data_IF_513769444414
#
_entry.id   IF_513769444414
#
_cell.length_a   1.000
_cell.length_b   1.000
_cell.length_c   1.000
_cell.angle_alpha   90.00
_cell.angle_beta   90.00
_cell.angle_gamma   90.00
#
_symmetry.space_group_name_H-M   'P 1'
#
loop_
_entity.id
_entity.type
_entity.pdbx_description
1 polymer ?
#
# COMPACT_ATOMS: atom_id res chain seq x y z
N UNK A 1 10.55 -12.35 -1.05
CA UNK A 1 9.39 -12.27 -0.12
C UNK A 1 8.60 -11.31 -0.72
N UNK A 2 7.02 -11.95 -1.33
CA UNK A 2 6.11 -10.90 -1.90
C UNK A 2 5.21 -10.81 -1.23
N UNK A 3 4.59 -9.45 -1.32
CA UNK A 3 3.10 -9.61 0.30
C UNK A 3 2.66 -8.57 -0.93
N UNK A 4 1.63 -8.85 -1.60
CA UNK A 4 0.29 -8.21 -2.61
C UNK A 4 -1.12 -8.15 -2.16
N UNK A 5 -1.84 -7.06 -2.83
CA UNK A 5 -3.06 -6.96 -2.74
C UNK A 5 -3.04 -6.57 -3.92
N UNK A 6 -4.73 -5.80 -4.12
CA UNK A 6 -5.20 -5.39 -5.57
C UNK A 6 -5.67 -4.37 -5.31
N UNK A 7 -6.47 -3.16 -6.30
CA UNK A 7 -7.00 -2.56 -6.12
C UNK A 7 -8.56 -2.84 -6.20
N UNK A 8 -9.42 -2.21 -5.16
CA UNK A 8 -10.86 -2.72 -5.03
C UNK A 8 -11.40 -1.56 -5.46
N UNK A 9 -11.44 -0.44 -5.80
CA UNK A 9 -11.74 1.14 -5.66
C UNK A 9 -11.02 1.97 -6.71
N UNK A 10 -11.67 2.56 -7.51
CA UNK A 10 -10.74 3.49 -7.88
C UNK A 10 -11.47 4.95 -8.54
N UNK A 11 -10.94 6.09 -7.88
CA UNK A 11 -11.73 7.21 -8.34
C UNK A 11 -10.87 8.27 -8.17
N UNK A 12 -11.51 9.35 -9.35
CA UNK A 12 -10.65 10.47 -9.54
C UNK A 12 -11.31 11.48 -8.34
N UNK A 13 -10.02 12.55 -7.74
CA UNK A 13 -10.89 13.61 -7.10
C UNK A 13 -11.11 14.56 -7.43
N UNK A 14 -11.52 15.51 -6.96
CA UNK A 14 -11.49 17.25 -7.26
C UNK A 14 -10.93 17.60 -6.14
N UNK A 15 -10.00 18.75 -6.38
CA UNK A 15 -9.35 19.71 -5.39
C UNK A 15 -9.98 19.86 -4.47
N UNK A 16 -9.15 19.35 -3.27
CA UNK A 16 -9.90 19.60 -1.83
C UNK A 16 -10.87 18.23 -1.39
N UNK A 17 -11.00 17.76 -2.27
CA UNK A 17 -11.53 15.96 -1.71
C UNK A 17 -10.83 15.67 -0.58
N UNK A 18 -11.88 15.02 0.33
CA UNK A 18 -10.62 14.88 1.60
C UNK A 18 -10.90 12.93 1.63
N UNK A 19 -9.64 12.28 2.20
CA UNK A 19 -10.32 10.87 2.44
C UNK A 19 -9.60 10.75 4.05
N UNK A 20 -10.13 9.25 3.99
CA UNK A 20 -9.52 9.26 5.22
C UNK A 20 -10.23 9.51 6.75
N UNK A 21 -9.83 8.61 7.75
CA UNK A 21 -10.66 9.52 8.80
C UNK A 21 -10.58 10.02 9.51
N UNK A 22 -11.41 11.61 9.76
CA UNK A 22 -10.85 12.79 10.29
C UNK A 22 -10.19 13.65 8.62
N UNK A 23 -10.36 13.35 7.36
CA UNK A 23 -10.26 14.34 6.71
C UNK A 23 -8.75 14.07 6.93
N UNK A 24 -7.71 13.37 7.43
CA UNK A 24 -6.25 13.65 6.89
C UNK A 24 -5.63 13.44 5.58
N UNK A 25 -6.32 13.78 4.48
CA UNK A 25 -5.46 14.16 3.31
C UNK A 25 -6.48 14.41 2.26
N UNK A 26 -6.34 16.01 1.84
CA UNK A 26 -6.68 16.69 0.69
C UNK A 26 -6.44 16.05 -0.69
N UNK A 27 -7.31 15.66 -1.49
CA UNK A 27 -6.84 15.87 -2.94
C UNK A 27 -6.71 16.83 -3.68
N UNK A 28 -5.52 16.53 -4.42
CA UNK A 28 -5.24 17.74 -5.58
C UNK A 28 -6.44 17.63 -6.78
N UNK A 29 -6.92 18.19 -7.62
CA UNK A 29 -7.83 18.52 -8.76
C UNK A 29 -6.98 17.28 -9.63
N UNK A 30 -7.76 16.41 -10.15
CA UNK A 30 -7.53 15.44 -11.15
C UNK A 30 -6.96 14.24 -10.50
N UNK A 31 -6.56 14.46 -9.19
CA UNK A 31 -5.58 12.96 -8.77
C UNK A 31 -6.64 11.93 -8.33
N UNK A 32 -5.71 10.60 -9.04
CA UNK A 32 -6.15 9.03 -9.21
C UNK A 32 -6.30 8.47 -7.84
N UNK A 33 -7.53 8.13 -6.95
CA UNK A 33 -6.76 7.51 -5.65
C UNK A 33 -7.68 6.36 -5.98
N UNK A 34 -6.92 5.06 -5.20
CA UNK A 34 -7.41 3.90 -5.31
C UNK A 34 -7.31 3.31 -3.74
N UNK A 35 -8.07 2.18 -3.14
CA UNK A 35 -8.08 1.88 -2.37
C UNK A 35 -8.03 -0.02 -2.47
N UNK A 36 -7.07 0.04 -1.26
CA UNK A 36 -6.93 -1.63 -1.34
C UNK A 36 -7.14 -2.02 0.04
N UNK A 37 -7.93 -3.74 -0.53
CA UNK A 37 -8.15 -3.91 1.29
C UNK A 37 -7.70 -4.71 2.02
N UNK A 38 -6.56 -4.09 2.59
CA UNK A 38 -5.58 -4.41 3.36
C UNK A 38 -4.93 -3.08 4.17
N UNK A 39 -5.28 -3.35 5.39
CA UNK A 39 -5.11 -2.52 6.43
C UNK A 39 -3.99 -2.99 7.72
N UNK A 40 -3.89 -2.60 8.83
CA UNK A 40 -3.15 -2.88 10.05
C UNK A 40 -3.63 -4.14 10.92
N UNK A 41 -4.84 -4.61 10.86
CA UNK A 41 -5.32 -5.52 11.43
C UNK A 41 -4.48 -6.95 10.44
N UNK A 42 -4.10 -6.70 9.34
CA UNK A 42 -3.42 -7.49 8.45
C UNK A 42 -1.51 -7.45 8.59
N UNK A 43 -1.47 -6.57 9.60
CA UNK A 43 -0.30 -6.59 10.03
C UNK A 43 0.66 -5.12 8.56
N UNK A 44 -0.31 -4.44 7.92
CA UNK A 44 0.50 -3.34 7.27
C UNK A 44 0.49 -2.26 8.34
N UNK A 45 1.48 -2.09 8.93
CA UNK A 45 1.22 -1.33 10.06
C UNK A 45 1.02 0.35 9.97
N UNK A 46 0.21 1.03 10.62
CA UNK A 46 0.18 2.30 10.93
C UNK A 46 1.22 3.27 10.11
N UNK A 47 2.22 3.13 10.76
CA UNK A 47 3.32 3.93 10.80
C UNK A 47 4.44 3.76 9.40
N UNK A 48 3.42 2.74 8.56
CA UNK A 48 4.00 2.85 7.14
C UNK A 48 3.29 3.54 6.61
N UNK A 49 2.60 4.90 6.73
CA UNK A 49 1.69 5.57 5.86
C UNK A 49 2.64 6.54 5.56
N UNK A 50 3.56 6.65 5.52
CA UNK A 50 4.39 7.15 4.73
C UNK A 50 5.35 6.40 3.35
N UNK A 51 4.79 5.30 3.10
CA UNK A 51 5.66 4.42 2.08
C UNK A 51 4.99 4.91 0.90
N UNK A 52 5.47 4.03 -0.15
CA UNK A 52 5.42 3.73 -1.64
C UNK A 52 4.84 2.40 -1.64
N UNK A 53 3.77 2.32 -2.56
CA UNK A 53 3.45 0.61 -3.06
C UNK A 53 3.77 0.45 -4.75
N UNK A 54 4.15 -0.49 -5.03
CA UNK A 54 4.15 -0.74 -6.59
C UNK A 54 3.19 -0.85 -7.27
N UNK A 55 2.67 -0.10 -8.01
CA UNK A 55 1.95 -0.65 -9.08
C UNK A 55 2.23 -0.20 -11.07
N UNK A 56 2.55 -1.37 -10.80
CA UNK A 56 2.98 -1.63 -12.61
C UNK A 56 3.94 -1.24 -12.48
N UNK A 57 5.29 -1.06 -11.56
CA UNK A 57 6.68 -0.76 -11.71
C UNK A 57 6.60 0.90 -11.13
N UNK A 58 5.33 1.74 -10.93
CA UNK A 58 5.31 2.94 -10.49
C UNK A 58 4.93 2.97 -8.87
N UNK A 59 5.51 3.94 -8.76
CA UNK A 59 5.77 4.37 -6.66
C UNK A 59 4.44 5.22 -6.89
N UNK A 60 3.43 4.61 -5.81
CA UNK A 60 2.10 5.46 -5.78
C UNK A 60 2.60 5.57 -3.99
N UNK A 61 2.42 6.88 -3.99
CA UNK A 61 2.04 7.06 -1.69
C UNK A 61 1.08 6.45 -1.49
N UNK A 62 0.86 6.24 -0.33
CA UNK A 62 -0.08 6.14 0.19
C UNK A 62 -0.77 7.43 1.22
N UNK A 63 -1.80 8.07 1.08
CA UNK A 63 -2.29 8.80 1.40
C UNK A 63 -3.38 8.31 2.25
N UNK A 64 -3.86 9.47 3.38
CA UNK A 64 -4.16 9.58 4.53
C UNK A 64 -3.94 8.17 5.75
N UNK A 65 -4.26 7.59 6.56
CA UNK A 65 -4.02 6.91 7.76
C UNK A 65 -4.12 5.50 7.16
N UNK A 66 -3.80 4.59 7.07
CA UNK A 66 -4.14 3.16 7.47
C UNK A 66 -5.09 2.85 8.23
N UNK A 67 -6.19 2.33 7.66
CA UNK A 67 -7.74 2.24 8.81
C UNK A 67 -7.19 0.36 8.96
N UNK A 68 -7.62 0.14 10.02
CA UNK A 68 -7.93 -1.26 10.18
C UNK A 68 -8.12 -2.40 8.86
N UNK A 69 -9.17 -2.48 7.97
CA UNK A 69 -9.08 -3.50 6.65
C UNK A 69 -8.93 -2.57 5.30
N UNK A 70 -8.10 -1.59 5.42
CA UNK A 70 -8.11 -0.44 4.12
C UNK A 70 -6.86 0.45 4.56
N UNK A 71 -6.48 0.37 3.13
CA UNK A 71 -5.63 1.48 2.96
C UNK A 71 -5.56 2.60 1.79
N UNK A 72 -5.31 3.72 1.27
CA UNK A 72 -5.47 4.46 -0.11
C UNK A 72 -4.32 4.87 -0.44
N UNK A 73 -3.82 4.81 -1.99
CA UNK A 73 -2.52 5.26 -2.39
C UNK A 73 -3.00 6.35 -3.46
N UNK A 74 -2.55 7.26 -4.11
CA UNK A 74 -2.00 7.86 -4.88
C UNK A 74 -1.41 7.56 -6.19
N UNK A 75 -2.64 7.03 -7.40
CA UNK A 75 -2.34 6.55 -8.24
C UNK A 75 -1.83 7.86 -9.65
N UNK A 76 -0.50 7.61 -10.28
CA UNK A 76 -0.45 8.43 -11.47
C UNK A 76 -1.13 8.24 -12.26
N UNK A 77 -2.02 7.79 -12.70
CA UNK A 77 -3.17 7.63 -13.90
C UNK A 77 -3.77 6.50 -13.29
N UNK A 78 -5.26 6.22 -14.28
CA UNK A 78 -6.35 5.61 -14.15
C UNK A 78 -5.39 3.95 -14.67
N UNK A 79 -5.68 3.01 -13.10
CA UNK A 79 -5.84 1.64 -13.26
C UNK A 79 -6.97 1.09 -13.19
N UNK A 80 -7.20 -0.49 -13.64
CA UNK A 80 -8.70 -1.04 -13.54
C UNK A 80 -8.65 -1.65 -12.14
N UNK A 81 -9.81 -1.90 -11.58
CA UNK A 81 -10.30 -2.75 -10.89
C UNK A 81 -9.73 -3.90 -10.40
N UNK A 82 -8.82 -4.32 -9.78
CA UNK A 82 -7.95 -6.15 -9.77
C UNK A 82 -6.41 -5.59 -10.27
N UNK A 83 -6.30 -4.04 -10.20
CA UNK A 83 -4.71 -4.30 -10.84
C UNK A 83 -3.92 -4.71 -9.58
N UNK A 84 -2.70 -5.53 -9.74
CA UNK A 84 -2.00 -6.04 -8.38
C UNK A 84 -1.08 -4.83 -7.85
N UNK A 85 -1.17 -5.04 -6.75
CA UNK A 85 -0.38 -3.80 -5.79
C UNK A 85 0.15 -4.55 -4.91
N UNK A 86 2.22 -4.29 -4.99
CA UNK A 86 2.93 -4.66 -4.53
C UNK A 86 3.19 -3.85 -2.95
N UNK A 87 3.06 -4.67 -1.79
CA UNK A 87 3.41 -3.83 -0.40
C UNK A 87 5.06 -3.89 -0.05
N UNK A 88 5.59 -5.14 -0.47
CA UNK A 88 6.59 -5.89 -0.09
C UNK A 88 7.19 -6.88 -1.78
N UNK A 89 8.27 -6.57 -1.88
CA UNK A 89 8.73 -7.36 -2.61
C UNK A 89 9.32 -6.91 -4.85
N UNK A 90 9.20 -7.16 -5.58
CA UNK A 90 9.24 -6.92 -6.65
C UNK A 90 8.33 -6.66 -7.56
N UNK A 91 7.64 -5.75 -8.28
CA UNK A 91 7.19 -5.33 -9.04
C UNK A 91 7.70 -4.15 -10.60
N UNK A 92 8.00 -5.22 -11.62
CA UNK A 92 8.05 -4.42 -12.54
C UNK A 92 9.57 -3.79 -12.76
N UNK A 93 10.70 -4.81 -11.90
CA UNK A 93 11.67 -3.40 -11.70
C UNK A 93 11.67 -3.26 -10.37
N UNK A 94 10.79 -2.31 -10.00
CA UNK A 94 11.19 -1.67 -8.88
C UNK A 94 11.17 -2.93 -7.39
N UNK A 95 11.88 -2.79 -6.84
CA UNK A 95 11.88 -2.82 -5.21
C UNK A 95 11.37 -2.32 -4.16
N UNK A 96 9.94 -2.96 -3.26
CA UNK A 96 10.16 -2.64 -1.85
C UNK A 96 10.46 -3.67 -1.27
N UNK A 97 11.29 -3.25 0.06
CA UNK A 97 12.46 -4.19 0.49
C UNK A 97 12.12 -3.83 2.38
N UNK A 98 11.40 -4.27 3.23
CA UNK A 98 11.36 -4.29 4.18
C UNK A 98 12.06 -3.66 5.60
N UNK A 99 13.69 -4.11 5.14
CA UNK A 99 14.71 -3.75 6.34
C UNK A 99 14.66 -2.05 5.46
N UNK A 100 14.24 -1.56 3.67
CA UNK A 100 14.48 0.10 3.87
C UNK A 100 13.29 0.74 4.46
N UNK A 101 12.13 -0.31 4.82
CA UNK A 101 10.65 0.67 4.66
C UNK A 101 11.03 0.47 6.80
N UNK A 102 11.69 -0.41 7.46
CA UNK A 102 11.85 -0.47 8.54
C UNK A 102 12.82 0.60 9.04
N UNK A 103 14.05 1.17 8.55
CA UNK A 103 14.62 2.03 8.49
C UNK A 103 13.91 3.53 8.39
N UNK A 104 12.56 3.61 8.00
CA UNK A 104 12.35 4.96 7.95
C UNK A 104 11.49 5.07 9.17
N UNK A 105 11.10 3.44 9.81
CA UNK A 105 10.12 3.73 10.64
C UNK A 105 11.04 3.23 12.39
N UNK A 106 11.91 2.91 12.31
CA UNK A 106 13.05 3.32 13.27
C UNK A 106 13.05 1.71 14.11
N UNK A 107 12.36 0.73 13.09
CA UNK A 107 12.74 -0.90 13.39
C UNK A 107 13.54 -1.45 12.33
N UNK A 108 13.20 -2.78 12.71
CA UNK A 108 13.59 -3.43 11.34
C UNK A 108 12.75 -4.68 10.62
N UNK A 109 13.84 -4.84 9.45
CA UNK A 109 12.83 -5.72 8.37
C UNK A 109 12.06 -6.92 8.46
N UNK A 110 12.80 -7.18 9.86
CA UNK A 110 11.90 -8.83 10.50
C UNK A 110 10.96 -8.53 11.40
N UNK A 111 10.55 -7.66 11.97
CA UNK A 111 10.33 -7.05 12.63
C UNK A 111 8.43 -7.04 12.10
N UNK A 112 8.55 -5.77 10.78
CA UNK A 112 7.62 -5.64 9.44
C UNK A 112 7.00 -7.02 9.29
N UNK A 113 8.01 -8.01 8.29
CA UNK A 113 7.42 -9.52 7.89
C UNK A 113 6.43 -10.57 9.16
N UNK A 114 7.39 -10.28 10.69
CA UNK A 114 6.75 -10.60 11.57
C UNK A 114 5.04 -10.33 12.15
N UNK A 115 5.10 -9.29 11.68
CA UNK A 115 3.76 -8.70 11.80
C UNK A 115 2.44 -8.76 10.93
N UNK A 116 3.14 -9.41 9.66
CA UNK A 116 1.68 -9.70 9.13
C UNK A 116 1.32 -10.62 9.70
N UNK A 117 -0.48 -10.56 9.62
CA UNK A 117 -1.02 -11.50 10.72
C UNK A 117 -1.71 -12.63 9.59
N UNK A 118 -2.07 -13.81 10.35
CA UNK A 118 -2.96 -14.82 9.60
C UNK A 118 -4.13 -14.30 9.09
N UNK A 119 -4.47 -13.54 9.40
CA UNK A 119 -5.62 -13.23 7.85
C UNK A 119 -5.10 -13.05 6.54
N UNK A 120 -3.81 -13.11 6.57
CA UNK A 120 -2.97 -12.76 4.72
C UNK A 120 -2.92 -14.37 4.63
N UNK A 121 -3.44 -14.89 3.05
CA UNK A 121 -3.13 -16.48 2.67
C UNK A 121 -1.56 -16.33 2.70
N UNK A 122 -1.21 -17.34 2.94
CA UNK A 122 0.39 -17.51 2.24
C UNK A 122 0.49 -19.09 1.08
N UNK A 123 1.06 -18.58 0.20
CA UNK A 123 1.30 -19.66 -0.76
C UNK A 123 2.82 -19.83 -0.58
N UNK A 124 3.23 -21.13 -0.37
CA UNK A 124 4.54 -21.43 -0.73
C UNK A 124 5.18 -22.06 -1.77
N UNK A 125 6.06 -21.33 -2.89
CA UNK A 125 6.56 -21.96 -3.70
C UNK A 125 7.80 -22.20 -3.84
N UNK A 126 8.34 -23.00 -4.03
CA UNK A 126 9.54 -23.50 -4.71
C UNK A 126 10.60 -22.74 -5.28
N UNK A 127 11.19 -22.34 -5.25
CA UNK A 127 11.67 -20.79 -6.26
C UNK A 127 13.18 -21.09 -5.97
N UNK A 128 13.38 -21.57 -7.32
CA UNK A 128 14.75 -21.58 -7.50
C UNK A 128 15.53 -20.64 -8.27
#
# INVERSE_FOLDING_TARGET
>A
MLFRSELSYVKQMHKGDTISYGARYRAYEGEWLATLPIGYADGWRRDLGGQTLLVEGHRCPVRGVICMDQCMISLPKEFPIGTKVTLLGENNGEINNPSDMAVEIGTIGYEILCGISGRVPRNYVDNE
#
